data_IF_394619601513
#
_entry.id   IF_394619601513
#
_cell.length_a   1.000
_cell.length_b   1.000
_cell.length_c   1.000
_cell.angle_alpha   90.00
_cell.angle_beta   90.00
_cell.angle_gamma   90.00
#
_symmetry.space_group_name_H-M   'P 1'
#
loop_
_entity.id
_entity.type
_entity.pdbx_description
1 polymer ?
#
# COMPACT_ATOMS: atom_id res chain seq x y z
N UNK A 1 27.40 29.15 11.27
CA UNK A 1 26.60 29.33 12.17
C UNK A 1 24.74 29.31 10.87
N UNK A 2 23.92 28.43 10.38
CA UNK A 2 22.72 28.82 9.27
C UNK A 2 21.53 29.01 9.69
N UNK A 3 20.99 30.00 10.27
CA UNK A 3 20.16 30.39 10.46
C UNK A 3 19.19 29.66 9.37
N UNK A 4 18.48 28.90 10.27
CA UNK A 4 17.44 27.92 9.77
C UNK A 4 15.83 28.58 9.86
N UNK A 5 15.56 29.65 9.66
CA UNK A 5 14.28 30.12 9.73
C UNK A 5 13.78 29.60 8.57
N UNK A 6 12.18 29.05 9.24
CA UNK A 6 11.43 28.62 8.16
C UNK A 6 10.79 29.30 7.86
N UNK A 7 10.83 29.24 6.06
CA UNK A 7 10.02 30.51 4.81
C UNK A 7 8.89 30.22 5.12
N UNK A 8 7.86 31.58 5.32
CA UNK A 8 6.54 31.85 5.16
C UNK A 8 5.65 31.02 4.06
N UNK A 9 6.35 30.15 2.95
CA UNK A 9 6.13 29.40 1.86
C UNK A 9 6.23 27.94 2.75
N UNK A 10 7.22 27.15 3.38
CA UNK A 10 7.35 26.04 4.00
C UNK A 10 5.93 26.43 5.58
N UNK A 11 5.57 27.56 5.78
CA UNK A 11 4.27 27.40 7.09
C UNK A 11 3.51 27.05 6.64
N UNK A 12 3.13 28.14 5.15
CA UNK A 12 1.49 27.62 4.77
C UNK A 12 1.67 26.38 4.10
N UNK A 13 2.89 25.91 3.74
CA UNK A 13 2.52 24.29 2.83
C UNK A 13 2.35 23.07 4.17
N UNK A 14 3.05 23.59 5.21
CA UNK A 14 3.03 22.90 6.98
C UNK A 14 1.15 23.42 7.07
N UNK A 15 0.88 24.35 6.84
CA UNK A 15 -0.40 24.29 7.11
C UNK A 15 -1.28 23.85 6.46
N UNK A 16 -1.42 23.37 5.44
CA UNK A 16 -2.09 22.90 4.36
C UNK A 16 -2.29 21.50 4.00
N UNK A 17 -1.07 20.69 4.86
CA UNK A 17 -0.85 19.39 4.91
C UNK A 17 -0.17 19.23 6.55
N UNK A 18 -0.76 19.34 7.81
CA UNK A 18 -0.33 19.53 9.06
C UNK A 18 0.50 18.01 9.19
N UNK A 19 -0.11 17.14 8.79
CA UNK A 19 1.00 15.72 8.43
C UNK A 19 2.08 15.28 7.50
N UNK A 20 2.18 16.63 7.13
CA UNK A 20 3.92 16.69 5.89
C UNK A 20 5.07 16.30 6.52
N UNK A 21 5.13 16.55 8.01
CA UNK A 21 6.20 16.07 9.07
C UNK A 21 6.17 14.59 9.06
N UNK A 22 5.31 13.90 9.12
CA UNK A 22 4.95 12.17 9.25
C UNK A 22 5.69 11.64 8.33
N UNK A 23 6.39 11.19 8.45
CA UNK A 23 7.36 10.31 7.16
C UNK A 23 6.45 8.88 6.85
N UNK A 24 5.70 8.34 7.91
CA UNK A 24 5.02 7.17 7.64
C UNK A 24 3.61 7.56 6.70
N UNK A 25 2.84 8.51 7.13
CA UNK A 25 1.96 9.24 6.48
C UNK A 25 2.34 9.58 4.89
N UNK A 26 3.32 10.44 4.75
CA UNK A 26 3.97 11.07 3.39
C UNK A 26 4.08 9.41 2.13
N UNK A 27 4.74 8.43 2.84
CA UNK A 27 5.10 7.09 2.01
C UNK A 27 3.59 6.99 1.70
N UNK A 28 2.45 6.46 3.02
CA UNK A 28 1.14 6.17 2.34
C UNK A 28 0.74 6.97 1.33
N UNK A 29 0.83 8.16 1.65
CA UNK A 29 0.00 9.00 0.61
C UNK A 29 0.76 9.06 -0.73
N UNK A 30 1.94 9.17 -0.74
CA UNK A 30 2.98 9.01 -2.33
C UNK A 30 2.39 7.51 -3.01
N UNK A 31 2.48 6.48 -2.03
CA UNK A 31 2.01 5.67 -2.77
C UNK A 31 0.45 4.92 -4.03
N UNK A 32 -0.45 5.78 -2.40
CA UNK A 32 -1.88 6.18 -3.24
C UNK A 32 -1.42 6.85 -4.64
N UNK A 33 -0.62 7.96 -4.59
CA UNK A 33 -0.76 8.72 -5.44
C UNK A 33 -0.14 7.92 -6.98
N UNK A 34 1.05 7.25 -6.60
CA UNK A 34 1.44 6.62 -7.67
C UNK A 34 0.90 5.83 -8.25
N UNK A 35 0.11 5.09 -7.12
CA UNK A 35 -1.05 3.96 -7.89
C UNK A 35 -2.83 4.57 -8.37
N UNK A 36 -2.78 5.47 -7.69
CA UNK A 36 -4.28 6.17 -8.43
C UNK A 36 -3.70 6.71 -9.82
N UNK A 37 -2.36 7.25 -10.48
CA UNK A 37 -2.25 7.65 -11.53
C UNK A 37 -1.51 6.37 -12.37
N UNK A 38 -1.53 5.21 -11.97
CA UNK A 38 -0.95 4.18 -12.80
C UNK A 38 -2.37 3.36 -13.51
N UNK A 39 -3.58 3.85 -12.19
CA UNK A 39 -4.57 2.95 -12.57
C UNK A 39 -6.06 4.39 -13.74
N UNK A 40 -5.22 5.59 -13.58
CA UNK A 40 -6.04 6.60 -14.27
C UNK A 40 -6.31 6.30 -15.86
N UNK A 41 -7.90 6.45 -15.77
CA UNK A 41 -8.55 6.05 -16.80
C UNK A 41 -9.38 4.59 -16.78
N UNK A 42 -8.86 4.15 -15.70
CA UNK A 42 -9.94 2.34 -15.47
C UNK A 42 -10.94 2.92 -14.85
N UNK A 43 -12.45 2.51 -15.49
CA UNK A 43 -13.36 2.49 -14.77
C UNK A 43 -13.91 1.86 -13.79
N UNK A 44 -13.32 0.43 -13.71
CA UNK A 44 -13.12 -0.17 -12.53
C UNK A 44 -11.90 -1.03 -12.53
N UNK A 45 -11.28 -1.07 -11.55
CA UNK A 45 -9.85 -1.18 -11.24
C UNK A 45 -10.13 -2.26 -10.31
N UNK A 46 -9.23 -3.15 -11.09
CA UNK A 46 -9.47 -4.66 -9.98
C UNK A 46 -8.87 -4.09 -8.85
N UNK A 47 -9.91 -4.69 -7.74
CA UNK A 47 -9.26 -4.29 -6.02
C UNK A 47 -8.61 -5.22 -5.96
N UNK A 48 -8.07 -6.41 -5.83
CA UNK A 48 -6.94 -7.17 -5.80
C UNK A 48 -6.13 -6.68 -6.53
N UNK A 49 -5.82 -6.24 -8.04
CA UNK A 49 -4.51 -6.17 -8.48
C UNK A 49 -4.17 -4.38 -8.03
N UNK A 50 -4.89 -4.02 -7.52
CA UNK A 50 -4.79 -2.41 -7.00
C UNK A 50 -4.10 -2.58 -5.27
N UNK A 51 -4.26 -3.70 -4.56
CA UNK A 51 -3.78 -4.22 -3.36
C UNK A 51 -2.46 -4.67 -3.97
N UNK A 52 -2.24 -5.49 -4.49
CA UNK A 52 -0.90 -5.62 -5.00
C UNK A 52 0.11 -4.66 -5.31
N UNK A 53 -0.46 -3.53 -6.32
CA UNK A 53 0.11 -2.13 -6.52
C UNK A 53 0.65 -1.89 -5.22
N UNK A 54 -0.35 -1.32 -4.46
CA UNK A 54 0.03 -0.66 -3.21
C UNK A 54 0.89 -1.14 -2.28
N UNK A 55 0.62 -2.45 -2.20
CA UNK A 55 2.25 -3.20 -1.00
C UNK A 55 3.64 -3.30 -2.15
N UNK A 56 3.38 -3.55 -3.60
CA UNK A 56 4.74 -3.41 -4.13
C UNK A 56 5.63 -2.20 -4.33
N UNK A 57 4.91 -1.06 -4.48
CA UNK A 57 5.02 0.30 -4.69
C UNK A 57 5.41 0.39 -2.94
N UNK A 58 4.69 0.95 -2.04
CA UNK A 58 5.18 1.01 -0.72
C UNK A 58 6.42 0.47 -0.20
N UNK A 59 6.39 -0.68 -0.90
CA UNK A 59 8.17 -1.48 -0.71
C UNK A 59 9.45 -1.20 -1.41
N UNK A 60 8.94 -0.66 -2.47
CA UNK A 60 9.92 0.06 -3.42
C UNK A 60 10.53 1.11 -2.53
N UNK A 61 9.29 2.07 -2.57
CA UNK A 61 9.69 3.12 -1.64
C UNK A 61 10.51 3.33 -0.12
N UNK A 62 10.06 2.03 0.45
CA UNK A 62 10.68 2.10 1.49
C UNK A 62 11.69 1.61 1.40
N UNK A 63 12.33 0.69 0.31
CA UNK A 63 13.97 0.61 -0.03
C UNK A 63 14.51 1.36 -0.18
N UNK A 64 13.71 2.25 -1.31
CA UNK A 64 14.71 3.66 -1.85
C UNK A 64 14.94 4.64 -0.86
N UNK A 65 13.78 4.71 0.24
CA UNK A 65 14.20 4.98 1.51
C UNK A 65 15.48 4.42 2.62
N UNK A 66 15.90 3.13 2.41
CA UNK A 66 16.62 3.02 3.60
C UNK A 66 17.85 2.96 2.88
N UNK A 67 18.03 3.01 1.60
CA UNK A 67 19.09 3.27 0.52
C UNK A 67 19.68 4.99 0.73
N UNK A 68 19.01 5.61 0.91
CA UNK A 68 18.65 6.96 0.85
C UNK A 68 20.04 7.56 2.19
N UNK A 69 21.44 8.35 2.13
CA UNK A 69 21.80 8.68 3.43
C UNK A 69 21.11 9.87 4.06
N UNK A 70 20.33 10.23 3.23
CA UNK A 70 19.68 11.98 4.27
C UNK A 70 18.64 11.31 4.95
N UNK A 71 18.34 10.33 4.85
CA UNK A 71 17.05 9.96 5.64
C UNK A 71 18.05 9.21 7.22
N UNK A 72 17.07 10.07 8.27
CA UNK A 72 17.39 9.84 9.65
C UNK A 72 17.48 8.25 9.77
N UNK A 73 18.60 7.60 10.51
CA UNK A 73 17.99 6.03 10.97
C UNK A 73 16.49 6.10 11.71
N UNK A 74 16.48 6.93 12.64
CA UNK A 74 14.91 6.92 13.56
C UNK A 74 13.90 6.81 12.32
N UNK A 75 14.62 7.41 10.95
CA UNK A 75 12.79 7.59 9.98
C UNK A 75 13.17 5.91 9.22
N UNK A 76 14.38 5.59 9.58
CA UNK A 76 14.48 4.34 8.44
C UNK A 76 13.47 3.49 9.49
N UNK A 77 14.24 3.14 10.81
CA UNK A 77 13.40 2.48 11.58
C UNK A 77 12.07 1.79 12.09
N UNK A 78 11.51 3.44 11.64
CA UNK A 78 9.51 3.65 12.20
C UNK A 78 9.29 3.21 10.47
N UNK A 79 10.00 3.23 9.18
CA UNK A 79 9.27 3.06 7.82
C UNK A 79 9.45 1.33 7.70
N UNK A 80 10.74 0.92 8.37
CA UNK A 80 10.94 -0.63 8.37
C UNK A 80 9.57 -1.11 8.85
N UNK A 81 9.21 -0.48 10.18
CA UNK A 81 8.40 -1.13 11.00
C UNK A 81 6.94 -0.90 10.75
N UNK A 82 6.20 0.10 9.72
CA UNK A 82 5.18 0.32 9.30
C UNK A 82 5.10 -0.58 7.93
N UNK A 83 6.39 -1.12 7.28
CA UNK A 83 6.06 -1.67 6.22
C UNK A 83 5.91 -3.52 6.54
N UNK A 84 6.89 -3.65 7.61
CA UNK A 84 6.21 -5.00 8.04
C UNK A 84 5.08 -5.32 8.46
N UNK A 85 4.31 -4.24 9.44
CA UNK A 85 2.60 -4.21 9.54
C UNK A 85 1.70 -4.42 8.17
N UNK A 86 2.20 -3.62 7.14
CA UNK A 86 1.31 -3.71 5.90
C UNK A 86 1.83 -5.36 4.64
N UNK A 87 2.52 -5.67 5.42
CA UNK A 87 3.38 -7.16 4.63
C UNK A 87 2.11 -8.46 5.55
N UNK A 88 2.54 -7.89 6.79
CA UNK A 88 1.71 -8.63 7.58
C UNK A 88 0.05 -8.89 7.33
N UNK A 89 -0.47 -7.88 7.69
CA UNK A 89 -2.01 -7.51 6.82
C UNK A 89 -2.35 -8.02 5.43
N UNK A 90 -1.29 -7.95 4.30
CA UNK A 90 -1.64 -8.38 2.98
C UNK A 90 -1.33 -9.93 2.83
N UNK A 91 -0.48 -10.77 3.78
CA UNK A 91 -0.30 -12.09 4.11
C UNK A 91 -1.38 -12.56 4.86
N UNK A 92 -2.09 -12.11 5.97
CA UNK A 92 -3.35 -12.32 6.79
C UNK A 92 -4.77 -12.49 5.85
N UNK A 93 -4.30 -11.14 4.80
CA UNK A 93 -5.88 -11.56 4.18
C UNK A 93 -5.69 -12.09 3.36
N UNK A 94 -4.79 -12.55 2.37
CA UNK A 94 -4.46 -13.48 1.45
C UNK A 94 -5.03 -15.36 2.00
N UNK A 95 -4.32 -15.37 3.51
CA UNK A 95 -4.73 -16.38 3.97
C UNK A 95 -6.31 -16.76 4.42
N UNK A 96 -6.91 -15.27 4.97
CA UNK A 96 -8.25 -15.66 5.30
C UNK A 96 -8.98 -15.45 3.36
N UNK A 97 -8.67 -14.42 2.52
CA UNK A 97 -9.41 -15.33 1.27
C UNK A 97 -9.49 -16.70 0.82
N UNK A 98 -8.53 -17.07 0.90
CA UNK A 98 -8.14 -18.65 0.48
C UNK A 98 -9.16 -19.68 1.74
N UNK A 99 -9.22 -19.11 2.63
CA UNK A 99 -10.13 -19.86 3.52
C UNK A 99 -11.96 -19.89 3.16
N UNK A 100 -12.12 -18.60 2.40
CA UNK A 100 -13.78 -17.74 2.41
C UNK A 100 -13.90 -18.42 1.09
N UNK A 101 -13.17 -18.67 0.15
CA UNK A 101 -13.17 -19.28 -0.89
C UNK A 101 -14.36 -21.15 -0.45
N UNK A 102 -15.26 -20.76 -1.32
CA UNK A 102 -16.41 -22.26 -0.64
C UNK A 102 -16.01 -23.03 -1.73
N UNK A 103 -16.06 -24.17 -1.59
CA UNK A 103 -16.02 -25.44 -2.45
C UNK A 103 -17.30 -25.30 -2.99
N UNK A 104 -16.95 -24.18 -4.40
CA UNK A 104 -18.26 -24.50 -4.91
C UNK A 104 -17.81 -25.25 -6.68
N UNK A 105 -17.29 -26.24 -6.05
CA UNK A 105 -17.04 -27.41 -7.50
C UNK A 105 -17.49 -29.25 -6.71
N UNK A 106 -18.18 -29.11 -6.01
CA UNK A 106 -18.64 -30.59 -5.44
C UNK A 106 -20.11 -30.71 -5.91
N UNK A 107 -20.52 -30.29 -6.77
CA UNK A 107 -22.45 -30.27 -7.31
C UNK A 107 -23.03 -30.81 -7.91
N UNK A 108 -22.06 -30.60 -9.12
CA UNK A 108 -22.73 -30.68 -10.51
C UNK A 108 -22.08 -31.90 -11.55
N UNK A 109 -22.71 -33.08 -11.18
CA UNK A 109 -21.93 -34.19 -12.22
C UNK A 109 -22.77 -35.44 -11.77
N UNK A 110 -23.86 -35.03 -11.00
CA UNK A 110 -25.15 -36.38 -11.13
C UNK A 110 -26.72 -36.06 -11.70
N UNK A 111 -26.60 -36.06 -12.93
CA UNK A 111 -27.65 -36.57 -13.11
C UNK A 111 -27.90 -36.29 -14.99
N UNK A 112 -27.38 -37.36 -15.75
CA UNK A 112 -27.90 -37.91 -16.97
C UNK A 112 -28.39 -39.71 -17.19
N UNK A 113 -28.74 -40.19 -16.79
CA UNK A 113 -30.08 -40.52 -16.83
C UNK A 113 -30.11 -41.72 -17.76
N UNK A 114 -30.68 -42.64 -17.00
CA UNK A 114 -30.82 -44.03 -17.75
C UNK A 114 -32.13 -43.93 -19.07
N UNK A 115 -31.97 -44.37 -19.79
CA UNK A 115 -33.27 -45.11 -20.30
C UNK A 115 -32.85 -46.49 -20.97
N UNK A 116 -34.16 -46.95 -20.41
CA UNK A 116 -34.27 -48.38 -21.53
C UNK A 116 -33.72 -49.58 -22.01
#
# INVERSE_FOLDING_TARGET
MFDTTPSKRDAAERAADPLSDAYVYRLRRDTMMIVSNLNRGLEQPNMEALKRQMVFVQGQLCKAAMSDPKVPRRVKAMLLQFQQLTVREDIDDRRGSRRREPSAQSGQNRQKGAPS
#
